data_IF_567746129089
#
_entry.id   IF_567746129089
#
_cell.length_a   1.000
_cell.length_b   1.000
_cell.length_c   1.000
_cell.angle_alpha   90.00
_cell.angle_beta   90.00
_cell.angle_gamma   90.00
#
_symmetry.space_group_name_H-M   'P 1'
#
loop_
_entity.id
_entity.type
_entity.pdbx_description
1 polymer ?
#
# COMPACT_ATOMS: atom_id res chain seq x y z
N UNK A 1 -12.75 -0.19 5.31
CA UNK A 1 -11.76 0.42 6.47
C UNK A 1 -11.11 1.42 6.07
N UNK A 2 -11.19 2.57 6.91
CA UNK A 2 -10.69 4.04 7.03
C UNK A 2 -9.23 4.10 6.72
N UNK A 3 -9.03 4.82 6.28
CA UNK A 3 -7.84 5.78 5.78
C UNK A 3 -6.89 6.50 6.85
N UNK A 4 -5.51 6.16 6.83
CA UNK A 4 -4.51 6.79 7.75
C UNK A 4 -4.52 8.38 7.21
N UNK A 5 -4.40 9.32 7.68
CA UNK A 5 -4.16 10.75 7.70
C UNK A 5 -2.67 10.71 8.28
N UNK A 6 -1.61 11.48 7.46
CA UNK A 6 -0.38 11.72 7.95
C UNK A 6 -0.36 13.32 7.25
N UNK A 7 -0.80 14.18 8.29
CA UNK A 7 -0.79 15.82 7.58
C UNK A 7 -1.89 15.82 6.64
N UNK A 8 -0.97 16.31 5.50
CA UNK A 8 -1.59 16.52 4.12
C UNK A 8 -1.76 15.05 3.21
N UNK A 9 -1.26 13.93 3.59
CA UNK A 9 -0.75 12.96 2.57
C UNK A 9 -1.78 11.95 3.45
N UNK A 10 -2.27 11.42 2.28
CA UNK A 10 -3.42 9.81 2.63
C UNK A 10 -2.68 8.84 2.48
N UNK A 11 -2.53 7.65 3.06
CA UNK A 11 -2.36 6.43 3.55
C UNK A 11 -3.79 5.23 3.46
N UNK A 12 -3.70 4.34 2.51
CA UNK A 12 -5.07 3.57 2.39
C UNK A 12 -4.30 1.81 3.24
N UNK A 13 -5.35 1.76 3.93
CA UNK A 13 -4.84 0.28 4.91
C UNK A 13 -5.41 -1.02 4.30
N UNK A 14 -5.55 -0.68 2.75
CA UNK A 14 -5.89 -2.26 2.24
C UNK A 14 -4.85 -2.49 1.40
N UNK A 15 -2.98 -1.89 1.21
CA UNK A 15 -2.56 -2.26 0.69
C UNK A 15 -0.82 -2.20 1.58
N UNK A 16 0.22 -2.89 0.64
CA UNK A 16 1.58 -2.81 1.50
C UNK A 16 2.40 -1.45 0.58
N UNK A 17 3.34 -1.30 1.42
CA UNK A 17 4.16 0.04 0.89
C UNK A 17 6.05 -0.39 0.81
N UNK A 18 6.36 0.39 0.18
CA UNK A 18 7.90 0.68 0.39
C UNK A 18 8.68 1.74 0.75
N UNK A 19 9.73 1.62 0.91
CA UNK A 19 10.12 2.97 1.47
C UNK A 19 10.21 3.93 0.57
N UNK A 20 10.68 3.49 -0.53
CA UNK A 20 10.70 4.14 -2.32
C UNK A 20 9.34 4.89 -2.37
N UNK A 21 8.77 4.80 -1.95
CA UNK A 21 6.77 5.48 -2.07
C UNK A 21 6.29 4.97 -3.21
N UNK A 22 6.51 3.52 -3.19
CA UNK A 22 5.60 2.71 -4.02
C UNK A 22 4.68 2.10 -3.28
N UNK A 23 2.97 1.27 -3.56
CA UNK A 23 2.45 0.59 -3.18
C UNK A 23 1.96 -0.98 -3.81
N UNK A 24 1.17 -2.02 -3.20
CA UNK A 24 1.42 -2.84 -3.67
C UNK A 24 -0.35 -3.17 -2.66
N UNK A 25 -1.37 -3.55 -3.87
CA UNK A 25 -2.58 -3.97 -3.48
C UNK A 25 -2.59 -5.26 -3.78
N UNK A 26 -2.67 -6.39 -3.36
CA UNK A 26 -2.36 -7.63 -3.14
C UNK A 26 -3.78 -8.39 -3.50
N UNK A 27 -4.21 -9.62 -4.54
CA UNK A 27 -5.37 -9.85 -4.12
C UNK A 27 -5.05 -11.23 -4.76
N UNK A 28 -5.11 -12.24 -4.43
CA UNK A 28 -4.66 -13.79 -4.40
C UNK A 28 -2.92 -13.73 -4.87
N UNK A 29 -2.75 -14.25 -6.04
CA UNK A 29 -1.56 -14.20 -6.71
C UNK A 29 -1.32 -13.02 -7.98
N UNK A 30 -2.20 -12.04 -7.98
CA UNK A 30 -1.76 -10.77 -8.22
C UNK A 30 -1.38 -9.74 -7.12
N UNK A 31 -0.73 -8.59 -7.99
CA UNK A 31 -0.50 -6.97 -7.04
C UNK A 31 -0.67 -5.95 -8.03
N UNK A 32 -1.67 -5.31 -7.74
CA UNK A 32 -1.62 -4.14 -8.28
C UNK A 32 -0.60 -3.09 -7.81
N UNK A 33 0.13 -2.18 -8.37
CA UNK A 33 1.33 -1.47 -8.12
C UNK A 33 1.22 0.53 -8.53
N UNK A 34 1.40 1.14 -8.06
CA UNK A 34 1.44 2.53 -8.13
C UNK A 34 2.59 3.10 -7.19
N UNK A 35 2.46 4.49 -7.28
CA UNK A 35 3.05 5.31 -6.26
C UNK A 35 1.84 6.12 -5.07
N UNK A 36 2.99 6.47 -4.03
CA UNK A 36 2.15 6.81 -2.98
C UNK A 36 1.58 8.47 -3.40
N UNK A 37 0.06 8.53 -2.46
CA UNK A 37 0.24 10.47 -2.31
C UNK A 37 1.02 11.07 -1.72
N UNK A 38 1.87 10.63 -1.13
CA UNK A 38 3.49 11.33 -0.83
C UNK A 38 4.38 11.44 -2.22
N UNK A 39 4.33 10.11 -2.84
CA UNK A 39 5.30 10.53 -3.84
C UNK A 39 5.06 11.57 -5.08
N UNK A 40 3.46 11.70 -5.08
CA UNK A 40 3.04 12.38 -6.31
C UNK A 40 3.04 13.63 -6.06
N UNK A 41 3.11 14.30 -4.80
CA UNK A 41 2.99 15.41 -4.16
C UNK A 41 4.36 16.12 -4.57
N UNK A 42 5.63 15.06 -4.10
CA UNK A 42 7.33 15.34 -4.22
C UNK A 42 7.40 15.22 -5.44
N UNK A 43 6.84 14.63 -6.47
CA UNK A 43 6.98 14.92 -7.83
C UNK A 43 6.76 16.17 -8.84
N UNK A 44 5.90 16.50 -8.41
CA UNK A 44 5.18 17.64 -8.60
C UNK A 44 3.78 17.40 -9.96
N UNK A 45 3.72 18.34 -10.67
CA UNK A 45 2.45 18.20 -11.89
C UNK A 45 4.01 17.05 -12.91
N UNK A 46 3.00 15.28 -12.88
CA UNK A 46 2.94 14.50 -13.95
C UNK A 46 2.88 14.46 -15.21
N UNK A 47 3.31 14.70 -16.58
CA UNK A 47 3.35 15.01 -17.82
C UNK A 47 3.51 14.03 -18.36
N UNK A 48 4.46 13.24 -17.71
CA UNK A 48 4.37 11.24 -18.63
C UNK A 48 4.88 10.12 -17.63
N UNK A 49 4.91 8.95 -18.68
CA UNK A 49 5.05 7.90 -17.78
C UNK A 49 5.57 7.04 -18.77
N UNK A 50 7.10 6.17 -18.35
CA UNK A 50 7.31 5.26 -19.23
C UNK A 50 6.45 4.22 -18.89
N UNK A 51 5.51 2.81 -19.42
CA UNK A 51 4.98 2.35 -18.74
C UNK A 51 6.01 0.71 -19.29
N UNK A 52 5.60 0.05 -18.61
CA UNK A 52 6.23 -1.50 -18.21
C UNK A 52 5.07 -2.36 -19.64
N UNK A 53 5.73 -3.51 -20.21
CA UNK A 53 4.98 -4.09 -21.18
C UNK A 53 4.86 -5.39 -20.86
N UNK A 54 3.64 -5.66 -20.92
CA UNK A 54 2.84 -7.34 -20.46
C UNK A 54 4.06 -8.00 -21.06
N UNK A 55 4.15 -9.24 -20.24
CA UNK A 55 4.71 -10.29 -20.73
C UNK A 55 6.72 -9.88 -19.98
N UNK A 56 6.71 -8.97 -19.74
CA UNK A 56 7.91 -8.67 -19.08
C UNK A 56 7.94 -9.23 -17.59
N UNK A 57 9.14 -9.42 -16.89
CA UNK A 57 9.59 -9.94 -15.82
C UNK A 57 10.16 -9.23 -15.18
N UNK A 58 10.33 -8.87 -13.74
CA UNK A 58 10.71 -7.88 -12.79
C UNK A 58 11.22 -8.51 -11.19
N UNK A 59 12.63 -8.79 -10.90
CA UNK A 59 12.93 -8.74 -9.45
C UNK A 59 11.65 -7.35 -8.67
N UNK A 60 12.01 -8.36 -7.28
CA UNK A 60 11.78 -7.08 -6.48
C UNK A 60 12.92 -5.88 -6.13
N UNK A 61 12.42 -4.82 -6.54
CA UNK A 61 13.83 -2.98 -6.51
C UNK A 61 14.03 -3.05 -8.10
N UNK A 62 13.58 -3.84 -9.19
CA UNK A 62 14.14 -3.45 -10.58
C UNK A 62 13.27 -2.12 -11.14
N UNK A 63 13.78 -1.71 -11.25
CA UNK A 63 12.91 -0.75 -12.69
C UNK A 63 12.12 -0.82 -13.24
N UNK A 64 10.55 -0.48 -12.74
CA UNK A 64 9.58 -1.19 -13.74
C UNK A 64 8.58 -0.27 -14.34
N UNK A 65 8.66 1.22 -14.25
CA UNK A 65 8.61 2.44 -14.75
C UNK A 65 9.31 3.61 -14.50
N UNK A 66 9.18 4.72 -15.44
CA UNK A 66 9.62 5.95 -15.56
C UNK A 66 8.44 7.13 -15.00
N UNK A 67 8.30 7.58 -14.32
CA UNK A 67 7.84 8.96 -14.23
C UNK A 67 8.36 10.33 -14.52
N UNK A 68 7.88 11.19 -15.24
CA UNK A 68 8.12 12.38 -15.60
C UNK A 68 7.30 13.48 -15.31
N UNK A 69 8.08 14.07 -14.42
CA UNK A 69 7.23 15.60 -13.96
C UNK A 69 7.71 16.63 -14.41
N UNK A 70 6.87 17.86 -14.49
CA UNK A 70 7.91 18.99 -14.63
C UNK A 70 9.09 19.48 -14.09
N UNK A 71 9.37 18.61 -12.88
CA UNK A 71 10.48 18.90 -12.10
C UNK A 71 11.67 18.07 -12.47
N UNK A 72 11.40 16.81 -12.34
CA UNK A 72 12.34 15.58 -12.64
C UNK A 72 11.86 14.24 -13.64
N UNK A 73 12.51 13.59 -13.39
CA UNK A 73 11.76 12.01 -13.79
C UNK A 73 12.90 10.87 -12.67
N UNK A 74 11.78 10.57 -12.20
CA UNK A 74 11.99 9.44 -11.36
C UNK A 74 11.58 7.97 -11.59
N UNK A 75 12.70 6.87 -11.38
CA UNK A 75 12.49 5.79 -11.32
C UNK A 75 11.04 5.34 -10.33
N UNK A 76 10.56 4.52 -11.02
CA UNK A 76 9.66 3.36 -10.06
C UNK A 76 9.88 1.93 -9.89
N UNK A 77 10.11 1.80 -8.92
CA UNK A 77 10.73 0.18 -8.16
C UNK A 77 9.53 -0.92 -8.61
N UNK A 78 9.58 -2.23 -8.81
CA UNK A 78 8.80 -3.15 -8.29
C UNK A 78 8.83 -3.46 -7.41
N UNK A 79 7.91 -3.46 -6.21
CA UNK A 79 7.93 -3.84 -4.86
C UNK A 79 8.05 -5.56 -4.65
N UNK A 80 7.14 -5.99 -5.69
CA UNK A 80 7.52 -7.76 -5.63
C UNK A 80 8.53 -8.25 -6.95
N UNK A 81 8.46 -9.05 -7.00
CA UNK A 81 8.99 -10.09 -7.97
C UNK A 81 7.65 -10.20 -8.74
N UNK A 82 7.65 -10.38 -10.13
CA UNK A 82 7.07 -11.05 -10.98
C UNK A 82 6.68 -10.34 -12.63
N UNK A 83 5.75 -11.37 -13.34
CA UNK A 83 5.73 -10.80 -14.42
C UNK A 83 4.70 -9.89 -14.81
N UNK A 84 4.13 -9.33 -15.63
CA UNK A 84 3.71 -8.04 -15.99
C UNK A 84 2.51 -9.03 -17.12
N UNK A 85 0.73 -8.71 -16.24
CA UNK A 85 -0.31 -9.03 -16.70
C UNK A 85 -0.87 -8.33 -17.26
N UNK A 86 -0.77 -7.15 -16.72
CA UNK A 86 -1.95 -6.08 -17.16
C UNK A 86 -1.04 -4.60 -16.87
N UNK A 87 -1.34 -3.34 -17.73
CA UNK A 87 -0.51 -2.57 -17.33
C UNK A 87 -1.96 -1.12 -17.93
N UNK A 88 -2.11 -0.09 -16.95
CA UNK A 88 -2.70 0.86 -17.29
C UNK A 88 -2.52 1.78 -18.51
N UNK A 89 -2.75 1.29 -19.43
CA UNK A 89 -2.79 2.25 -21.05
C UNK A 89 -3.36 3.98 -21.12
N UNK A 90 -4.32 4.14 -19.96
CA UNK A 90 -4.73 5.38 -19.56
C UNK A 90 -3.82 6.13 -19.25
N UNK A 91 -3.06 5.83 -18.86
CA UNK A 91 -1.78 6.97 -18.43
C UNK A 91 -0.84 7.21 -19.19
N UNK A 92 -1.08 6.81 -20.74
CA UNK A 92 -0.03 7.19 -21.43
C UNK A 92 -1.14 8.51 -21.96
N UNK A 93 -2.26 8.65 -21.90
CA UNK A 93 -2.95 9.59 -22.66
C UNK A 93 -3.44 10.74 -21.38
N UNK A 94 -3.39 10.27 -20.20
CA UNK A 94 -4.02 10.69 -18.55
C UNK A 94 -2.84 10.82 -17.99
N UNK A 95 -1.22 11.24 -17.77
CA UNK A 95 -0.80 10.87 -16.73
C UNK A 95 -0.40 11.71 -15.26
N UNK A 96 -1.76 12.94 -15.27
CA UNK A 96 -2.15 13.53 -14.30
C UNK A 96 -2.97 12.45 -13.78
N UNK A 97 -3.56 11.34 -13.67
CA UNK A 97 -4.56 10.30 -13.19
C UNK A 97 -3.61 9.89 -12.14
N UNK A 98 -2.28 9.73 -11.66
CA UNK A 98 -0.78 9.74 -10.90
C UNK A 98 -0.87 10.65 -9.87
N UNK A 99 -1.40 12.11 -10.60
CA UNK A 99 -1.38 13.08 -9.16
C UNK A 99 -2.90 12.60 -8.58
N UNK A 100 -4.09 13.29 -9.16
CA UNK A 100 -5.07 12.87 -8.71
C UNK A 100 -5.60 11.80 -8.17
N UNK A 101 -5.40 10.37 -8.37
CA UNK A 101 -6.13 9.58 -8.27
C UNK A 101 -5.01 8.36 -7.97
N UNK A 102 -3.72 8.47 -7.46
CA UNK A 102 -2.83 7.79 -7.24
C UNK A 102 -2.75 6.37 -6.97
N UNK A 103 -4.23 6.00 -5.62
CA UNK A 103 -4.55 4.80 -5.16
C UNK A 103 -5.82 4.17 -5.86
N UNK A 104 -6.55 5.09 -6.71
CA UNK A 104 -7.65 4.38 -8.10
C UNK A 104 -7.32 4.30 -8.77
N UNK A 105 -7.31 5.18 -10.06
CA UNK A 105 -6.93 5.39 -11.37
C UNK A 105 -5.24 5.40 -11.82
N UNK A 106 -4.73 6.41 -10.67
CA UNK A 106 -3.01 6.02 -11.20
C UNK A 106 -2.04 4.75 -10.70
N UNK A 107 -2.93 3.84 -10.70
CA UNK A 107 -2.24 2.07 -10.79
C UNK A 107 -1.52 2.22 -12.28
N UNK A 108 -0.48 1.70 -12.46
CA UNK A 108 0.90 1.46 -13.24
C UNK A 108 0.78 0.26 -14.04
N UNK A 109 0.79 -0.73 -13.11
CA UNK A 109 0.79 -2.29 -13.73
C UNK A 109 0.66 -3.40 -12.86
N UNK A 110 -0.15 -4.18 -13.14
CA UNK A 110 -0.64 -5.51 -12.75
C UNK A 110 0.61 -7.01 -12.57
N UNK A 111 1.20 -7.02 -11.76
CA UNK A 111 2.22 -8.43 -11.75
C UNK A 111 1.38 -9.67 -11.06
N UNK A 112 1.76 -10.71 -11.82
CA UNK A 112 1.79 -11.76 -11.33
C UNK A 112 2.71 -12.52 -10.37
N UNK A 113 2.71 -12.77 -9.42
CA UNK A 113 3.48 -12.83 -8.68
C UNK A 113 4.53 -14.02 -9.00
N UNK A 114 5.77 -13.71 -8.73
CA UNK A 114 6.62 -15.12 -8.85
C UNK A 114 6.83 -15.80 -7.38
N UNK A 115 7.01 -15.03 -6.39
CA UNK A 115 7.11 -15.36 -5.07
C UNK A 115 5.81 -14.55 -4.29
N UNK A 116 5.27 -15.21 -3.79
CA UNK A 116 3.93 -14.21 -2.73
C UNK A 116 4.68 -13.75 -1.41
N UNK A 117 5.85 -14.85 -1.03
CA UNK A 117 6.23 -14.76 0.67
C UNK A 117 6.77 -12.89 0.72
N UNK A 118 7.23 -12.47 -0.85
CA UNK A 118 8.13 -11.31 -0.90
C UNK A 118 7.34 -9.89 -0.04
N UNK A 119 5.81 -10.64 0.34
CA UNK A 119 4.78 -9.27 0.61
C UNK A 119 5.14 -9.00 2.12
N UNK A 120 5.75 -10.54 2.81
CA UNK A 120 6.31 -10.29 4.24
C UNK A 120 7.37 -8.90 4.46
N UNK A 121 7.88 -8.69 3.23
CA UNK A 121 9.00 -8.01 3.42
C UNK A 121 8.79 -6.65 3.31
N UNK A 122 7.17 -5.80 2.66
CA UNK A 122 6.79 -4.73 2.66
C UNK A 122 6.00 -4.25 3.43
N UNK A 123 6.17 -2.80 4.03
CA UNK A 123 5.57 -2.38 5.26
C UNK A 123 3.96 -2.27 4.58
N UNK A 124 3.25 -2.46 6.38
CA UNK A 124 1.70 -2.63 6.20
C UNK A 124 1.64 -1.04 6.34
N UNK A 125 0.41 -0.44 6.32
CA UNK A 125 0.16 0.85 6.29
C UNK A 125 0.43 1.64 7.11
N UNK A 126 0.21 1.02 8.59
CA UNK A 126 0.70 1.86 9.76
C UNK A 126 2.04 2.41 9.68
N UNK A 127 3.50 1.44 9.64
CA UNK A 127 4.54 1.10 9.48
C UNK A 127 4.97 2.51 8.23
N UNK A 128 4.39 2.36 7.47
CA UNK A 128 4.88 3.48 5.96
C UNK A 128 4.06 4.95 6.45
N UNK A 129 2.75 5.00 7.15
CA UNK A 129 2.39 6.15 8.25
C UNK A 129 3.46 6.82 8.84
N UNK A 130 3.99 6.07 9.63
CA UNK A 130 5.62 5.88 10.53
C UNK A 130 6.20 7.03 10.23
N UNK A 131 6.82 6.24 9.03
CA UNK A 131 7.95 6.43 8.19
C UNK A 131 7.75 7.86 7.92
N UNK A 132 6.54 8.10 7.14
CA UNK A 132 6.40 9.40 6.87
C UNK A 132 5.94 10.54 7.79
N UNK A 133 5.76 10.72 8.89
CA UNK A 133 5.71 11.30 10.41
C UNK A 133 7.44 11.51 10.28
N UNK A 134 8.29 10.51 10.41
CA UNK A 134 9.48 10.72 10.20
C UNK A 134 10.08 11.54 9.34
N UNK A 135 10.02 11.17 8.22
CA UNK A 135 10.51 11.98 6.54
C UNK A 135 10.13 13.43 6.67
N UNK A 136 8.46 13.75 7.13
CA UNK A 136 8.38 15.45 7.14
C UNK A 136 8.75 16.08 8.23
N UNK A 137 9.26 15.20 9.23
CA UNK A 137 9.84 15.87 10.43
C UNK A 137 11.05 15.97 10.03
N UNK A 138 11.68 15.69 9.28
CA UNK A 138 13.30 15.84 9.21
C UNK A 138 13.80 16.43 8.24
N UNK A 139 12.62 16.02 6.75
CA UNK A 139 12.63 16.69 6.08
C UNK A 139 12.39 18.63 5.97
N UNK A 140 11.07 18.52 6.31
CA UNK A 140 10.52 19.53 6.24
C UNK A 140 10.79 20.52 8.00
N UNK A 141 10.79 20.15 8.62
CA UNK A 141 11.10 20.77 10.01
C UNK A 141 9.88 20.70 10.69
N UNK A 142 8.45 20.12 10.02
CA UNK A 142 7.21 20.05 10.74
C UNK A 142 6.48 18.94 11.05
N UNK A 143 6.05 19.42 12.21
CA UNK A 143 5.63 18.26 13.21
C UNK A 143 3.69 17.94 12.52
N UNK A 144 3.71 16.51 12.00
CA UNK A 144 2.50 16.42 11.95
C UNK A 144 1.92 15.90 12.33
N UNK A 145 0.50 15.47 12.40
CA UNK A 145 -0.34 14.63 13.17
C UNK A 145 -0.54 13.63 12.29
N UNK A 146 -0.39 12.06 12.93
CA UNK A 146 -0.55 10.78 12.43
C UNK A 146 -1.78 10.47 12.84
N UNK A 147 -3.38 10.55 12.07
CA UNK A 147 -4.78 10.19 12.85
C UNK A 147 -4.87 8.98 11.93
N UNK A 148 -4.79 8.13 12.88
CA UNK A 148 -5.05 6.79 12.87
C UNK A 148 -6.71 6.36 13.00
N UNK A 149 -7.23 5.35 12.20
CA UNK A 149 -8.98 4.80 12.19
C UNK A 149 -9.03 4.51 13.59
N UNK A 150 -10.24 4.64 14.32
CA UNK A 150 -10.68 4.06 15.36
C UNK A 150 -10.88 2.33 15.33
N UNK A 151 -10.12 2.20 16.21
CA UNK A 151 -10.02 0.27 15.90
C UNK A 151 -11.64 0.14 16.62
N UNK A 152 -12.55 -0.71 15.48
CA UNK A 152 -14.13 -1.19 15.73
C UNK A 152 -13.11 -2.06 16.85
N UNK A 153 -13.31 -2.39 18.02
CA UNK A 153 -13.25 -3.04 19.45
C UNK A 153 -14.60 -4.08 18.98
N UNK A 154 -14.55 -5.17 18.19
CA UNK A 154 -14.93 -6.12 18.37
C UNK A 154 -15.26 -6.80 19.49
N UNK A 155 -15.93 -6.24 20.13
CA UNK A 155 -16.54 -7.55 21.43
C UNK A 155 -17.11 -8.75 21.51
N UNK A 156 -16.14 -9.26 20.65
CA UNK A 156 -16.81 -11.01 20.71
C UNK A 156 -17.06 -11.42 22.01
N UNK A 157 -18.82 -11.02 21.64
CA UNK A 157 -19.48 -11.79 22.92
C UNK A 157 -19.29 -13.16 23.58
N UNK A 158 -18.56 -13.08 24.73
CA UNK A 158 -18.22 -14.18 25.66
C UNK A 158 -19.42 -14.23 26.54
N UNK A 159 -20.86 -14.53 26.19
CA UNK A 159 -21.89 -14.88 27.39
C UNK A 159 -22.91 -15.59 26.00
N UNK A 160 -22.72 -17.11 26.24
CA UNK A 160 -24.06 -18.16 26.49
C UNK A 160 -23.07 -19.53 26.45
N UNK A 161 -22.91 -19.78 27.73
CA UNK A 161 -22.27 -21.29 27.43
C UNK A 161 -23.73 -21.51 29.34
N UNK A 162 -24.98 -22.61 28.51
CA UNK A 162 -25.87 -22.71 29.19
C UNK A 162 -24.88 -23.81 30.55
N UNK A 163 -25.38 -23.23 32.04
CA UNK A 163 -24.73 -23.70 33.41
C UNK A 163 -25.99 -25.34 33.16
N UNK A 164 -25.52 -25.70 32.83
CA UNK A 164 -25.64 -27.34 32.92
C UNK A 164 -24.90 -28.30 32.43
N UNK A 165 -23.85 -28.93 33.25
CA UNK A 165 -23.61 -29.78 33.44
C UNK A 165 -22.26 -29.86 34.88
N UNK A 166 -23.25 -29.31 35.87
CA UNK A 166 -21.88 -29.52 37.14
C UNK A 166 -22.74 -31.24 38.00
N UNK A 167 -22.68 -32.06 37.34
CA UNK A 167 -22.64 -33.25 37.95
C UNK A 167 -21.53 -33.53 38.93
N UNK A 168 -22.26 -33.33 40.54
CA UNK A 168 -21.79 -33.43 41.30
C UNK A 168 -21.80 -35.30 41.53
N UNK A 169 -20.26 -35.95 41.29
CA UNK A 169 -20.24 -37.35 42.18
C UNK A 169 -20.01 -36.80 43.62
N UNK A 170 -20.76 -37.13 44.97
CA UNK A 170 -19.82 -37.34 45.67
C UNK A 170 -19.10 -38.67 46.41
N UNK A 171 -18.06 -38.36 47.10
CA UNK A 171 -17.39 -39.40 47.43
C UNK A 171 -16.65 -39.31 48.96
N UNK A 172 -18.18 -39.86 49.24
CA UNK A 172 -17.76 -40.52 50.69
C UNK A 172 -16.85 -41.36 50.68
N UNK A 173 -15.35 -41.05 51.43
CA UNK A 173 -15.15 -42.17 52.98
C UNK A 173 -13.49 -41.61 52.89
#
# INVERSE_FOLDING_TARGET
MEDIIVGKYVVKTDRYYTKDHEWALVKGNKAWIGITDYAQKELGDVVYIDLPQVGESYESGDTIANVESVKSVSPIYAPLSGTVVEVNETLSDEPHLINESPYEDGWIAVLELSDPMEVEDLMPAEDYAQLLVEIVKEEKGEEVKLEMPEEEVIEESLEALPEEELGYEEREK
#
